data_IF_128188156181
#
_entry.id   IF_128188156181
#
_cell.length_a   1.000
_cell.length_b   1.000
_cell.length_c   1.000
_cell.angle_alpha   90.00
_cell.angle_beta   90.00
_cell.angle_gamma   90.00
#
_symmetry.space_group_name_H-M   'P 1'
#
loop_
_entity.id
_entity.type
_entity.pdbx_description
1 polymer ?
#
# COMPACT_ATOMS: atom_id res chain seq x y z
N UNK A 1 -2.10 -23.94 13.77
CA UNK A 1 -1.21 -24.15 14.73
C UNK A 1 -1.62 -24.31 16.28
N UNK A 2 -1.76 -25.84 16.47
CA UNK A 2 -2.43 -26.64 17.75
C UNK A 2 -2.44 -25.84 19.25
N UNK A 3 -3.31 -25.84 19.84
CA UNK A 3 -3.68 -25.36 21.01
C UNK A 3 -2.91 -25.99 22.26
N UNK A 4 -2.92 -25.76 23.29
CA UNK A 4 -2.52 -26.45 24.43
C UNK A 4 -3.11 -27.23 25.13
N UNK A 5 -4.15 -27.53 24.74
CA UNK A 5 -5.35 -28.36 25.52
C UNK A 5 -5.30 -29.39 24.27
N UNK A 6 -4.88 -29.33 23.01
CA UNK A 6 -4.71 -30.64 22.04
C UNK A 6 -3.80 -31.09 21.87
N UNK A 7 -2.57 -30.70 22.36
CA UNK A 7 -1.03 -30.94 22.93
C UNK A 7 -1.49 -32.09 24.00
N UNK A 8 -1.75 -31.49 25.25
CA UNK A 8 -2.15 -32.22 25.86
C UNK A 8 -3.03 -33.95 26.02
N UNK A 9 -3.78 -33.63 24.86
CA UNK A 9 -5.09 -34.56 25.12
C UNK A 9 -4.49 -35.47 24.02
N UNK A 10 -3.12 -35.40 23.18
CA UNK A 10 -2.17 -36.08 22.36
C UNK A 10 -1.54 -36.96 22.98
N UNK A 11 -0.62 -36.10 24.10
CA UNK A 11 0.89 -36.74 24.52
C UNK A 11 -0.06 -37.54 25.47
N UNK A 12 -1.86 -37.54 26.47
CA UNK A 12 -1.82 -38.47 26.76
C UNK A 12 -1.97 -39.55 26.76
N UNK A 13 -2.48 -39.75 25.58
CA UNK A 13 -2.75 -40.68 24.44
C UNK A 13 -1.49 -41.58 24.37
N UNK A 14 -0.42 -41.07 24.17
CA UNK A 14 0.55 -41.37 24.59
C UNK A 14 1.18 -42.40 25.29
N UNK A 15 0.92 -41.23 26.51
CA UNK A 15 1.16 -41.69 28.00
C UNK A 15 0.46 -42.86 28.04
N UNK A 16 -0.51 -42.94 27.81
CA UNK A 16 -1.46 -44.39 28.13
C UNK A 16 -0.86 -45.49 27.42
N UNK A 17 0.84 -45.78 26.44
CA UNK A 17 0.99 -46.55 26.01
C UNK A 17 0.98 -47.05 24.61
N UNK A 18 0.19 -45.96 23.70
CA UNK A 18 -0.28 -46.25 22.43
C UNK A 18 0.81 -45.79 21.74
N UNK A 19 1.31 -46.01 20.57
CA UNK A 19 2.55 -45.46 19.73
C UNK A 19 2.07 -44.27 19.40
N UNK A 20 3.00 -43.47 18.80
CA UNK A 20 3.20 -42.13 17.82
C UNK A 20 2.51 -42.04 16.57
N UNK A 21 2.82 -43.44 15.56
CA UNK A 21 1.83 -44.02 15.07
C UNK A 21 0.18 -43.90 15.09
N UNK A 22 0.19 -44.70 16.27
CA UNK A 22 -1.88 -45.12 16.53
C UNK A 22 -2.27 -43.63 16.45
N UNK A 23 -1.46 -43.26 17.49
CA UNK A 23 -2.01 -41.59 18.16
C UNK A 23 -1.98 -40.58 16.55
N UNK A 24 -0.88 -40.75 15.71
CA UNK A 24 -1.18 -39.89 14.51
C UNK A 24 -2.44 -40.12 13.84
N UNK A 25 -2.54 -41.54 13.42
CA UNK A 25 -3.62 -41.62 12.32
C UNK A 25 -5.06 -41.41 13.52
N UNK A 26 -5.18 -41.56 14.28
CA UNK A 26 -6.72 -41.40 15.10
C UNK A 26 -6.56 -39.75 15.14
N UNK A 27 -5.82 -38.92 15.26
CA UNK A 27 -5.92 -37.45 15.56
C UNK A 27 -5.46 -36.83 14.84
N UNK A 28 -4.91 -37.25 13.43
CA UNK A 28 -4.06 -36.43 12.01
C UNK A 28 -3.15 -35.30 12.93
N UNK A 29 -2.62 -35.70 13.86
CA UNK A 29 -1.44 -34.87 14.47
C UNK A 29 -0.18 -35.61 14.26
N UNK A 30 1.03 -34.83 13.06
CA UNK A 30 1.63 -35.24 12.97
C UNK A 30 3.12 -36.11 13.80
N UNK A 31 3.79 -37.24 13.96
CA UNK A 31 4.73 -37.43 14.90
C UNK A 31 5.51 -36.30 15.29
N UNK A 32 6.16 -35.75 14.50
CA UNK A 32 6.78 -34.91 14.83
C UNK A 32 6.44 -33.43 15.46
N UNK A 33 5.27 -32.91 15.52
CA UNK A 33 4.92 -32.36 16.15
C UNK A 33 4.55 -32.99 17.62
N UNK A 34 4.14 -34.17 17.97
CA UNK A 34 3.54 -34.85 19.25
C UNK A 34 5.43 -34.94 20.10
N UNK A 35 6.44 -34.90 19.53
CA UNK A 35 8.05 -35.38 19.48
C UNK A 35 8.03 -34.05 19.88
N UNK A 36 7.90 -33.21 19.54
CA UNK A 36 8.29 -31.51 20.01
C UNK A 36 7.45 -31.08 20.90
N UNK A 37 6.14 -31.57 20.78
CA UNK A 37 5.31 -31.46 22.50
C UNK A 37 5.93 -31.81 23.69
N UNK A 38 6.75 -32.96 23.70
CA UNK A 38 6.92 -33.97 24.40
C UNK A 38 8.18 -33.68 25.17
N UNK A 39 9.07 -32.78 24.50
CA UNK A 39 10.09 -32.14 24.85
C UNK A 39 9.85 -30.20 25.10
N UNK A 40 8.67 -29.87 24.57
CA UNK A 40 8.22 -28.68 25.25
C UNK A 40 6.11 -28.58 24.89
N UNK A 41 5.66 -28.80 25.85
CA UNK A 41 4.61 -28.57 26.14
C UNK A 41 3.71 -27.07 25.41
N UNK A 42 4.65 -26.20 26.51
CA UNK A 42 4.02 -24.65 26.19
C UNK A 42 4.48 -24.36 24.67
N UNK A 43 3.60 -23.47 24.05
CA UNK A 43 4.09 -22.90 22.89
C UNK A 43 5.56 -22.02 23.11
N UNK A 44 6.46 -21.66 22.35
CA UNK A 44 7.01 -20.89 22.38
C UNK A 44 6.64 -19.32 22.97
N UNK A 45 6.41 -18.47 23.71
CA UNK A 45 6.30 -17.15 23.62
C UNK A 45 6.98 -16.35 22.16
N UNK A 46 5.89 -16.25 21.54
CA UNK A 46 6.39 -15.15 20.51
C UNK A 46 6.99 -14.02 21.05
N UNK A 47 8.37 -13.75 20.49
CA UNK A 47 8.48 -12.71 20.62
C UNK A 47 7.72 -11.28 19.94
N UNK A 48 7.16 -10.40 20.86
CA UNK A 48 6.66 -9.55 19.75
C UNK A 48 7.88 -8.16 19.33
N UNK A 49 7.87 -8.40 17.72
CA UNK A 49 9.30 -7.86 17.81
C UNK A 49 8.44 -6.52 17.90
N UNK A 50 9.64 -5.40 18.42
CA UNK A 50 9.22 -4.42 18.46
C UNK A 50 8.42 -3.36 17.14
N UNK A 51 7.64 -2.40 17.48
CA UNK A 51 7.56 -2.02 16.11
C UNK A 51 8.44 -0.88 15.55
N UNK A 52 8.97 -1.05 14.58
CA UNK A 52 10.36 0.23 13.91
C UNK A 52 9.99 1.24 14.14
N UNK A 53 10.58 1.94 14.49
CA UNK A 53 10.59 3.82 13.99
C UNK A 53 10.52 4.27 12.99
N UNK A 54 9.93 5.10 12.66
CA UNK A 54 9.81 5.92 11.09
C UNK A 54 10.52 5.05 10.20
N UNK A 55 10.03 5.08 8.81
CA UNK A 55 10.73 4.75 8.24
C UNK A 55 12.38 5.31 7.76
N UNK A 56 13.20 4.79 7.49
CA UNK A 56 14.88 5.21 7.04
C UNK A 56 14.81 5.89 5.68
N UNK A 57 14.21 5.43 5.11
CA UNK A 57 14.10 5.81 3.17
C UNK A 57 12.77 6.94 3.26
N UNK A 58 13.07 8.09 3.54
CA UNK A 58 11.48 8.51 3.49
C UNK A 58 10.94 9.32 2.37
N UNK A 59 11.78 9.56 1.45
CA UNK A 59 11.91 9.65 0.00
C UNK A 59 11.03 8.13 -0.62
N UNK A 60 11.11 7.25 -0.48
CA UNK A 60 10.53 6.36 -1.45
C UNK A 60 9.33 5.83 -0.12
N UNK A 61 9.02 6.16 0.74
CA UNK A 61 8.27 5.77 1.71
C UNK A 61 6.90 7.08 1.81
N UNK A 62 7.68 8.75 1.58
CA UNK A 62 6.33 9.49 0.70
C UNK A 62 5.73 8.90 -0.41
N UNK A 63 6.03 8.42 -1.57
CA UNK A 63 5.93 8.15 -2.93
C UNK A 63 5.01 6.70 -2.40
N UNK A 64 5.54 5.63 -1.77
CA UNK A 64 5.02 4.68 -1.32
C UNK A 64 3.26 4.86 -0.37
N UNK A 65 3.27 6.08 0.39
CA UNK A 65 2.11 6.42 1.39
C UNK A 65 0.98 6.54 0.32
N UNK A 66 1.42 7.29 -0.82
CA UNK A 66 0.80 8.56 -1.71
C UNK A 66 0.23 7.10 -2.84
N UNK A 67 0.98 5.81 -2.87
CA UNK A 67 0.30 4.57 -4.04
C UNK A 67 -0.43 3.82 -2.98
N UNK A 68 0.13 3.71 -1.71
CA UNK A 68 -0.97 3.07 -0.12
C UNK A 68 -2.60 3.71 -0.53
N UNK A 69 -2.68 5.03 -0.39
CA UNK A 69 -3.61 5.91 -0.26
C UNK A 69 -4.82 5.76 -1.28
N UNK A 70 -3.79 5.58 -2.46
CA UNK A 70 -4.55 5.26 -4.08
C UNK A 70 -4.92 3.91 -4.24
N UNK A 71 -4.35 3.06 -4.48
CA UNK A 71 -4.46 1.74 -5.26
C UNK A 71 -4.03 0.75 -3.85
N UNK A 72 -3.63 0.94 -2.46
CA UNK A 72 -2.83 0.08 -1.87
C UNK A 72 -3.53 -0.36 -0.51
N UNK A 73 -3.96 -1.66 -0.59
CA UNK A 73 -4.16 -2.49 0.50
C UNK A 73 -3.44 -3.55 1.40
N UNK A 74 -3.62 -3.08 2.88
CA UNK A 74 -3.09 -4.16 3.73
C UNK A 74 -3.94 -4.81 4.37
N UNK A 75 -3.48 -6.54 4.04
CA UNK A 75 -4.02 -7.97 4.83
C UNK A 75 -3.45 -8.27 5.74
N UNK A 76 -4.32 -9.18 6.61
CA UNK A 76 -3.18 -10.06 7.63
C UNK A 76 -3.07 -11.43 6.77
N UNK A 77 -1.86 -11.94 7.26
CA UNK A 77 -1.22 -13.33 6.99
C UNK A 77 -2.17 -14.23 7.45
N UNK A 78 -2.88 -14.97 6.53
CA UNK A 78 -3.74 -16.00 6.93
C UNK A 78 -3.09 -17.11 8.09
N UNK A 79 -1.82 -17.30 7.73
CA UNK A 79 -1.45 -18.60 9.03
C UNK A 79 -0.15 -17.91 9.64
N UNK A 80 0.26 -16.49 9.89
CA UNK A 80 1.47 -15.94 10.62
C UNK A 80 0.93 -14.73 11.09
N UNK A 81 1.74 -13.78 11.92
CA UNK A 81 1.37 -12.73 12.15
C UNK A 81 2.00 -11.34 11.74
N UNK A 82 2.05 -11.98 10.66
CA UNK A 82 2.45 -11.06 9.48
C UNK A 82 1.24 -10.63 8.85
N UNK A 83 1.73 -9.24 7.90
CA UNK A 83 0.41 -8.62 7.00
C UNK A 83 1.25 -8.59 5.39
N UNK A 84 0.06 -9.06 4.24
CA UNK A 84 0.93 -8.32 3.54
C UNK A 84 0.48 -7.17 2.72
N UNK A 85 1.20 -5.85 1.97
CA UNK A 85 0.96 -4.80 1.48
C UNK A 85 0.78 -4.76 0.01
N UNK A 86 -0.05 -4.49 -0.68
CA UNK A 86 -0.73 -4.93 -1.93
C UNK A 86 -0.95 -3.50 -2.62
N UNK A 87 -0.17 -3.23 -3.93
CA UNK A 87 -0.24 -2.43 -4.93
C UNK A 87 -1.03 -2.48 -6.11
N UNK A 88 -2.07 -2.56 -6.94
CA UNK A 88 -2.65 -2.81 -8.05
C UNK A 88 -1.85 -1.67 -8.88
N UNK A 89 -1.13 -2.30 -10.20
CA UNK A 89 -0.51 -1.16 -10.80
C UNK A 89 -1.01 -1.71 -12.28
N UNK A 90 -1.63 -1.22 -13.33
CA UNK A 90 -2.33 -1.27 -14.39
C UNK A 90 -1.09 -1.80 -15.22
N UNK A 91 -0.79 -2.87 -16.55
CA UNK A 91 -0.08 -3.76 -16.92
C UNK A 91 0.41 -2.92 -17.74
N UNK A 92 -0.56 -1.69 -18.34
CA UNK A 92 0.27 -0.72 -19.50
C UNK A 92 1.19 0.73 -19.22
N UNK A 93 1.81 0.28 -17.25
CA UNK A 93 2.32 0.81 -16.97
C UNK A 93 3.78 0.34 -16.06
N UNK A 94 4.59 -0.53 -17.13
CA UNK A 94 5.98 -1.13 -16.54
C UNK A 94 6.61 -0.24 -15.53
N UNK A 95 6.98 0.80 -15.64
CA UNK A 95 7.76 2.06 -14.72
C UNK A 95 7.11 2.05 -13.53
N UNK A 96 5.99 2.46 -13.75
CA UNK A 96 5.37 2.77 -12.39
C UNK A 96 5.27 0.86 -11.86
N UNK A 97 4.97 -0.35 -12.42
CA UNK A 97 5.53 -1.30 -11.48
C UNK A 97 6.66 -1.31 -11.06
N UNK A 98 7.68 -1.40 -11.69
CA UNK A 98 9.12 -1.09 -11.08
C UNK A 98 9.11 0.13 -9.99
N UNK A 99 8.73 1.37 -10.25
CA UNK A 99 9.02 2.26 -9.35
C UNK A 99 8.15 1.76 -8.11
N UNK A 100 6.95 1.35 -7.86
CA UNK A 100 6.25 0.62 -6.47
C UNK A 100 7.23 -0.60 -5.87
N UNK A 101 7.65 -1.31 -6.80
CA UNK A 101 8.68 -2.55 -5.93
C UNK A 101 9.86 -2.24 -5.27
N UNK A 102 10.09 -0.76 -6.04
CA UNK A 102 11.30 -0.40 -5.61
C UNK A 102 11.28 0.22 -4.03
N UNK A 103 10.24 0.79 -3.98
CA UNK A 103 9.56 1.87 -2.55
C UNK A 103 9.57 0.79 -2.01
N UNK A 104 8.42 -0.25 -2.16
CA UNK A 104 8.21 -1.26 -1.40
C UNK A 104 9.46 -1.80 -0.77
N UNK A 105 10.59 -2.26 -1.37
CA UNK A 105 11.57 -2.75 -0.74
C UNK A 105 12.83 -1.70 0.17
N UNK A 106 12.79 -0.76 -0.37
CA UNK A 106 13.31 0.71 0.32
C UNK A 106 12.54 0.95 1.59
N UNK A 107 11.66 0.60 1.83
CA UNK A 107 10.59 0.80 2.92
C UNK A 107 10.63 -0.27 3.87
N UNK A 108 10.62 -1.31 3.55
CA UNK A 108 11.51 -2.46 3.87
C UNK A 108 12.42 -3.32 3.68
N UNK A 109 13.58 -3.07 3.75
CA UNK A 109 14.44 -4.01 3.29
C UNK A 109 15.03 -5.11 3.77
N UNK A 110 14.51 -5.29 4.72
CA UNK A 110 14.15 -7.28 5.44
C UNK A 110 13.45 -7.79 4.85
N UNK A 111 12.42 -7.25 3.79
CA UNK A 111 11.38 -8.23 3.44
C UNK A 111 11.78 -8.16 1.71
N UNK A 112 10.87 -9.41 1.10
CA UNK A 112 10.71 -9.14 -0.13
C UNK A 112 9.24 -8.22 -1.00
N UNK A 113 9.56 -7.97 -1.82
CA UNK A 113 9.02 -7.62 -3.08
C UNK A 113 8.57 -8.13 -3.94
N UNK A 114 7.32 -8.74 -4.23
CA UNK A 114 7.14 -9.47 -5.79
C UNK A 114 6.07 -9.26 -6.46
N UNK A 115 5.78 -9.93 -7.82
CA UNK A 115 4.59 -9.52 -8.41
C UNK A 115 4.05 -10.54 -9.01
N UNK A 116 2.30 -10.24 -8.75
CA UNK A 116 1.63 -11.09 -9.13
C UNK A 116 0.70 -10.65 -10.15
N UNK A 117 0.87 -11.45 -11.17
CA UNK A 117 0.14 -11.05 -12.28
C UNK A 117 -1.38 -11.16 -12.19
N UNK A 118 -2.14 -10.68 -12.60
CA UNK A 118 -3.89 -10.63 -13.11
C UNK A 118 -3.93 -9.81 -14.30
N UNK A 119 -5.51 -9.95 -14.43
CA UNK A 119 -5.66 -9.78 -15.71
C UNK A 119 -6.23 -7.77 -15.61
N UNK A 120 -5.60 -7.63 -16.06
CA UNK A 120 -5.03 -6.03 -16.73
C UNK A 120 -4.29 -5.29 -15.63
N UNK A 121 -3.60 -5.97 -14.61
CA UNK A 121 -2.75 -5.39 -13.99
C UNK A 121 -2.08 -7.00 -13.13
N UNK A 122 -0.77 -5.84 -12.56
CA UNK A 122 0.25 -6.29 -11.87
C UNK A 122 -0.03 -5.76 -10.44
N UNK A 123 0.13 -6.88 -9.15
CA UNK A 123 -0.10 -6.54 -7.70
C UNK A 123 1.10 -6.93 -7.29
N UNK A 124 1.47 -5.60 -7.04
CA UNK A 124 3.24 -5.34 -6.56
C UNK A 124 2.84 -5.62 -4.96
N UNK A 125 3.40 -6.74 -4.27
CA UNK A 125 3.38 -7.26 -2.95
C UNK A 125 4.58 -7.29 -1.91
N UNK A 126 4.34 -7.20 -0.94
CA UNK A 126 5.00 -7.40 0.11
C UNK A 126 4.97 -7.72 1.67
N UNK A 127 5.33 -8.72 2.14
CA UNK A 127 5.26 -9.14 3.39
C UNK A 127 5.67 -8.40 4.32
N UNK A 128 5.48 -8.10 5.21
CA UNK A 128 6.16 -7.51 6.71
C UNK A 128 4.92 -7.27 7.71
N UNK A 129 5.32 -7.53 8.87
CA UNK A 129 4.44 -7.71 9.98
C UNK A 129 4.55 -6.38 10.48
N UNK A 130 5.07 -5.12 10.46
CA UNK A 130 4.49 -3.67 10.80
C UNK A 130 3.51 -3.06 10.02
N UNK A 131 3.63 -3.66 8.64
CA UNK A 131 3.05 -2.61 7.81
C UNK A 131 1.79 -1.82 8.49
N UNK A 132 0.35 -2.36 9.10
CA UNK A 132 0.41 -1.29 10.03
C UNK A 132 0.55 -0.20 10.61
N UNK A 133 1.67 -0.75 11.31
CA UNK A 133 2.48 0.76 12.08
C UNK A 133 2.80 1.56 11.46
N UNK A 134 3.82 1.25 10.10
CA UNK A 134 3.89 2.23 8.82
C UNK A 134 2.55 2.76 8.12
N UNK A 135 1.67 2.13 7.77
CA UNK A 135 0.34 2.81 7.54
C UNK A 135 -0.69 2.89 8.13
N UNK A 136 -1.12 3.47 9.76
CA UNK A 136 -1.73 3.81 10.47
C UNK A 136 -3.22 4.39 9.90
N UNK A 137 -2.88 4.55 8.85
CA UNK A 137 -4.55 4.61 7.74
C UNK A 137 -5.39 2.93 7.77
N UNK A 138 -4.67 1.93 7.86
CA UNK A 138 -4.87 0.60 7.85
C UNK A 138 -6.56 0.54 8.37
N UNK A 139 -7.24 -0.49 7.97
CA UNK A 139 -8.77 -0.31 8.60
C UNK A 139 -9.51 -0.89 8.32
N UNK A 140 -10.46 -1.90 8.65
CA UNK A 140 -11.79 -2.48 7.86
C UNK A 140 -12.49 -1.71 6.36
N UNK A 141 -12.72 -2.22 6.17
CA UNK A 141 -13.90 -1.15 5.03
C UNK A 141 -12.93 -0.66 3.86
N UNK A 142 -13.97 0.41 3.28
CA UNK A 142 -12.89 1.27 2.19
C UNK A 142 -12.76 2.08 2.45
N UNK A 143 -11.43 3.00 1.94
CA UNK A 143 -10.33 4.41 2.63
C UNK A 143 -11.75 5.13 2.72
N UNK A 144 -12.59 5.13 1.66
CA UNK A 144 -13.35 6.60 1.67
C UNK A 144 -15.06 7.05 2.52
N UNK A 145 -14.82 5.21 3.27
CA UNK A 145 -15.86 5.15 4.09
C UNK A 145 -15.54 5.28 5.79
N UNK A 146 -14.13 5.88 5.66
CA UNK A 146 -13.16 5.69 6.76
C UNK A 146 -12.76 7.48 6.95
N UNK A 147 -12.16 8.00 8.22
CA UNK A 147 -11.11 9.16 8.13
C UNK A 147 -9.78 8.57 7.65
N UNK A 148 -9.12 9.23 7.17
CA UNK A 148 -7.92 9.07 6.68
C UNK A 148 -7.18 10.54 7.16
N UNK A 149 -6.18 10.10 8.02
CA UNK A 149 -5.21 11.45 8.72
C UNK A 149 -4.16 11.12 8.33
N UNK A 150 -3.06 11.65 8.07
CA UNK A 150 -1.37 11.38 8.39
C UNK A 150 -0.83 11.36 9.86
N UNK A 151 -0.63 10.67 10.93
CA UNK A 151 0.23 11.10 11.85
C UNK A 151 1.36 11.83 11.86
N UNK A 152 1.66 12.57 13.05
CA UNK A 152 2.82 13.99 13.00
C UNK A 152 3.81 13.30 12.56
N UNK A 153 4.22 11.98 12.16
CA UNK A 153 5.40 11.66 12.06
C UNK A 153 5.54 11.85 10.03
N UNK A 154 4.09 11.15 9.60
CA UNK A 154 3.71 11.12 8.30
C UNK A 154 3.80 12.16 7.59
N UNK A 155 2.72 13.50 8.64
CA UNK A 155 3.32 14.61 7.79
C UNK A 155 4.59 15.53 7.95
N UNK A 156 5.19 15.26 8.66
CA UNK A 156 6.59 14.92 8.69
C UNK A 156 7.40 15.27 7.29
N UNK A 157 7.23 13.67 7.48
CA UNK A 157 7.64 13.23 5.94
C UNK A 157 7.57 13.59 4.83
N UNK A 158 5.84 13.95 4.65
CA UNK A 158 5.31 14.36 3.18
C UNK A 158 5.34 15.83 3.25
N UNK A 159 5.86 16.69 4.12
CA UNK A 159 6.34 17.95 4.18
C UNK A 159 7.56 18.37 4.05
N UNK A 160 8.94 16.91 4.41
CA UNK A 160 10.12 16.85 3.63
C UNK A 160 10.13 16.38 1.99
N UNK A 161 9.40 15.91 1.74
CA UNK A 161 9.19 15.06 0.45
C UNK A 161 7.94 15.05 -0.28
N UNK A 162 7.25 16.46 -0.48
CA UNK A 162 5.97 16.76 -0.96
C UNK A 162 5.78 16.49 -2.33
N UNK A 163 6.78 16.22 -2.99
CA UNK A 163 6.68 15.98 -4.71
C UNK A 163 6.37 14.39 -4.84
N UNK A 164 7.27 13.55 -3.78
CA UNK A 164 7.67 12.10 -4.07
C UNK A 164 5.35 11.46 -3.48
N UNK A 165 4.78 12.12 -2.59
CA UNK A 165 4.04 11.93 -2.08
C UNK A 165 2.70 12.44 -3.37
N UNK A 166 2.77 13.57 -3.47
CA UNK A 166 1.89 13.98 -4.82
C UNK A 166 2.01 13.36 -5.91
N UNK A 167 3.85 12.35 -6.17
CA UNK A 167 3.94 11.61 -7.39
C UNK A 167 2.99 10.28 -7.44
N UNK A 168 3.11 9.46 -5.77
CA UNK A 168 2.26 8.08 -5.85
C UNK A 168 0.88 8.63 -5.99
N UNK A 169 0.25 9.98 -5.28
CA UNK A 169 -1.16 9.30 -5.31
C UNK A 169 -1.54 9.88 -7.54
N UNK A 170 -0.39 10.78 -7.76
CA UNK A 170 -1.04 10.79 -8.92
C UNK A 170 -0.80 9.37 -9.74
N UNK A 171 0.31 8.78 -9.25
CA UNK A 171 0.51 7.55 -10.18
C UNK A 171 -0.36 6.16 -9.73
N UNK A 172 -1.19 6.03 -8.41
CA UNK A 172 -2.49 5.80 -8.57
C UNK A 172 -3.81 6.16 -9.04
N UNK A 173 -4.62 7.11 -8.56
CA UNK A 173 -5.43 7.60 -8.38
C UNK A 173 -5.31 9.16 -9.97
N UNK A 174 -4.56 9.40 -9.96
CA UNK A 174 -4.24 10.58 -11.05
C UNK A 174 -3.62 9.98 -12.63
N UNK A 175 -4.11 11.09 -13.63
CA UNK A 175 -3.50 11.01 -14.40
C UNK A 175 -3.35 11.75 -15.42
N UNK A 176 -2.18 12.21 -16.17
CA UNK A 176 -1.52 13.24 -17.21
C UNK A 176 -2.46 13.08 -18.42
N UNK A 177 -3.13 13.94 -18.83
CA UNK A 177 -3.81 13.83 -20.50
C UNK A 177 -3.48 15.00 -21.27
N UNK A 178 -3.25 15.25 -22.68
CA UNK A 178 -3.81 16.24 -23.61
C UNK A 178 -4.85 16.24 -23.26
N UNK A 179 -6.23 17.57 -23.47
CA UNK A 179 -7.10 18.23 -23.28
C UNK A 179 -7.07 18.89 -24.59
N UNK A 180 -8.13 19.31 -25.35
CA UNK A 180 -8.59 20.53 -25.88
C UNK A 180 -10.40 21.14 -25.69
N UNK A 181 -9.97 22.48 -26.84
CA UNK A 181 -10.90 23.19 -26.55
C UNK A 181 -11.05 23.50 -28.16
N UNK A 182 -12.58 24.10 -28.33
CA UNK A 182 -12.03 24.74 -29.86
C UNK A 182 -12.43 26.08 -29.37
N UNK A 183 -12.18 27.35 -30.17
CA UNK A 183 -12.52 28.55 -29.82
C UNK A 183 -13.12 29.03 -31.20
N UNK A 184 -13.92 30.07 -31.53
CA UNK A 184 -14.16 30.85 -32.38
C UNK A 184 -13.27 32.22 -33.10
N UNK A 185 -12.25 32.23 -33.43
CA UNK A 185 -11.38 33.14 -33.83
C UNK A 185 -11.51 33.53 -35.66
N UNK A 186 -11.87 34.47 -35.91
CA UNK A 186 -11.96 35.30 -37.44
C UNK A 186 -13.32 34.62 -37.96
N UNK A 187 -14.26 33.69 -37.29
CA UNK A 187 -15.31 33.03 -38.06
C UNK A 187 -14.39 31.67 -38.01
N UNK A 188 -13.37 30.71 -38.31
CA UNK A 188 -13.17 29.65 -37.98
C UNK A 188 -12.92 29.18 -36.74
N UNK A 189 -13.03 28.08 -36.47
CA UNK A 189 -13.16 27.28 -35.12
C UNK A 189 -11.69 26.53 -35.05
N UNK A 190 -10.98 27.17 -34.37
CA UNK A 190 -9.60 26.64 -34.11
C UNK A 190 -9.73 25.84 -32.96
N UNK A 191 -8.77 24.53 -32.95
CA UNK A 191 -8.55 23.95 -31.74
C UNK A 191 -7.09 24.30 -31.14
N UNK A 192 -7.56 24.24 -29.75
CA UNK A 192 -6.58 24.24 -28.99
C UNK A 192 -6.22 23.44 -27.85
N UNK A 193 -5.13 22.63 -28.45
CA UNK A 193 -4.73 21.19 -27.12
C UNK A 193 -3.60 21.84 -25.91
N UNK A 194 -4.42 20.96 -24.89
CA UNK A 194 -2.95 21.64 -23.61
C UNK A 194 -2.99 20.50 -22.63
N UNK A 195 -2.31 20.15 -22.22
CA UNK A 195 -1.59 19.68 -21.32
C UNK A 195 -2.63 19.53 -19.68
N UNK A 196 -2.79 18.62 -18.98
CA UNK A 196 -3.57 18.87 -17.73
C UNK A 196 -3.38 17.35 -17.00
N UNK A 197 -3.26 17.58 -15.22
CA UNK A 197 -3.47 16.59 -14.78
C UNK A 197 -5.02 16.65 -14.36
N UNK A 198 -5.51 15.64 -13.93
CA UNK A 198 -6.55 15.05 -12.82
C UNK A 198 -6.08 13.78 -11.88
N UNK A 199 -6.60 13.90 -11.12
CA UNK A 199 -6.78 13.50 -9.72
C UNK A 199 -8.50 13.32 -9.35
N UNK A 200 -8.54 12.02 -8.98
CA UNK A 200 -9.71 11.63 -8.98
C UNK A 200 -9.87 10.45 -7.23
N UNK A 201 -10.58 11.01 -6.60
CA UNK A 201 -10.57 10.00 -5.30
C UNK A 201 -12.23 10.15 -4.62
N UNK A 202 -12.21 8.76 -3.90
CA UNK A 202 -13.79 9.28 -3.56
C UNK A 202 -13.98 9.50 -1.55
N UNK A 203 -12.66 9.62 -1.37
CA UNK A 203 -12.17 9.91 -0.30
C UNK A 203 -12.25 11.42 -0.21
N UNK A 204 -12.80 12.31 0.36
CA UNK A 204 -12.73 13.51 0.78
C UNK A 204 -11.45 14.08 1.89
N UNK A 205 -10.99 13.23 2.68
CA UNK A 205 -9.63 13.68 3.29
C UNK A 205 -8.52 12.94 2.25
N UNK A 206 -8.49 12.20 1.49
CA UNK A 206 -7.38 11.77 0.56
C UNK A 206 -7.03 13.40 -0.59
N UNK A 207 -8.49 13.49 -0.97
CA UNK A 207 -8.51 14.67 -1.73
C UNK A 207 -7.97 15.80 -1.62
N UNK A 208 -8.40 15.92 -0.15
CA UNK A 208 -7.83 17.17 0.96
C UNK A 208 -6.19 17.34 1.37
N UNK A 209 -6.00 16.39 1.51
CA UNK A 209 -4.31 15.89 1.52
C UNK A 209 -3.35 15.99 0.16
N UNK A 210 -3.91 15.34 -0.86
CA UNK A 210 -3.44 16.52 -2.17
C UNK A 210 -3.61 17.43 -2.42
N UNK A 211 -5.02 18.24 -2.15
CA UNK A 211 -4.68 19.44 -2.23
C UNK A 211 -4.15 20.64 -1.69
N UNK A 212 -3.89 20.02 -0.12
CA UNK A 212 -2.60 21.12 0.66
C UNK A 212 -1.50 20.38 0.45
N UNK A 213 -0.84 19.58 0.20
CA UNK A 213 0.48 19.47 -0.65
C UNK A 213 0.02 20.25 -1.57
N UNK A 214 -0.41 19.96 -2.75
CA UNK A 214 -0.29 20.95 -4.21
C UNK A 214 -0.15 22.46 -3.30
N UNK A 215 -0.93 23.12 -2.49
CA UNK A 215 -0.87 24.05 -2.27
C UNK A 215 0.81 24.41 -1.23
N UNK A 216 1.21 24.23 -1.06
CA UNK A 216 2.37 23.73 -0.24
C UNK A 216 3.45 24.22 -1.09
N UNK A 217 3.19 23.36 -2.37
CA UNK A 217 4.44 23.52 -3.19
C UNK A 217 4.21 23.97 -4.58
N UNK A 218 3.16 25.05 -3.93
CA UNK A 218 3.04 26.67 -5.03
C UNK A 218 2.00 25.89 -6.16
N UNK A 219 1.10 24.36 -6.09
CA UNK A 219 0.68 24.36 -7.81
C UNK A 219 -0.60 24.69 -7.67
N UNK A 220 -1.24 25.59 -8.59
CA UNK A 220 -2.65 26.11 -8.74
C UNK A 220 -3.44 24.67 -9.20
N UNK A 221 -4.71 24.63 -8.52
CA UNK A 221 -5.33 23.33 -8.87
C UNK A 221 -7.22 23.96 -8.96
N UNK A 222 -7.91 23.00 -9.32
CA UNK A 222 -9.24 23.58 -9.39
C UNK A 222 -9.68 22.15 -8.95
N UNK A 223 -10.76 22.40 -8.17
CA UNK A 223 -11.87 21.08 -7.98
C UNK A 223 -12.67 21.42 -8.95
N UNK A 224 -12.95 20.33 -9.73
CA UNK A 224 -13.44 20.30 -10.98
C UNK A 224 -15.34 19.65 -10.66
N UNK A 225 -15.27 18.88 -9.66
CA UNK A 225 -16.21 18.26 -9.22
C UNK A 225 -15.70 17.29 -7.60
N UNK A 226 -16.90 16.97 -6.49
CA UNK A 226 -16.70 16.32 -5.41
C UNK A 226 -15.00 15.55 -5.47
N UNK A 227 -15.43 14.56 -6.40
CA UNK A 227 -14.35 14.15 -6.30
C UNK A 227 -13.48 14.14 -7.26
N UNK A 228 -13.06 15.07 -7.96
CA UNK A 228 -12.28 15.23 -9.06
C UNK A 228 -11.07 16.34 -8.76
N UNK A 229 -10.27 16.90 -9.00
CA UNK A 229 -9.04 17.83 -8.81
C UNK A 229 -8.57 17.75 -10.31
N UNK A 230 -7.97 19.08 -10.73
CA UNK A 230 -7.53 19.57 -11.92
C UNK A 230 -6.85 20.46 -12.19
N UNK A 231 -5.08 20.06 -12.34
CA UNK A 231 -4.54 21.06 -12.58
C UNK A 231 -3.95 21.62 -13.78
N UNK A 232 -4.37 22.64 -14.51
CA UNK A 232 -4.52 23.35 -15.87
C UNK A 232 -3.20 24.09 -16.05
N UNK A 233 -3.39 25.14 -15.24
CA UNK A 233 -2.56 26.22 -15.61
C UNK A 233 -0.92 26.08 -16.04
N UNK A 234 -0.49 27.05 -17.32
CA UNK A 234 0.58 26.16 -17.79
C UNK A 234 1.87 26.25 -16.47
N UNK A 235 1.80 26.66 -16.13
CA UNK A 235 3.13 27.20 -15.10
C UNK A 235 2.65 25.79 -13.77
N UNK A 236 1.81 25.61 -13.19
CA UNK A 236 1.48 24.06 -12.54
C UNK A 236 1.76 23.03 -12.94
N UNK A 237 1.49 22.73 -14.12
CA UNK A 237 1.66 21.40 -15.15
C UNK A 237 3.08 21.15 -15.82
N UNK A 238 3.94 22.93 -15.64
CA UNK A 238 5.19 22.45 -15.60
C UNK A 238 5.92 21.97 -14.47
N UNK A 239 5.20 22.34 -13.41
CA UNK A 239 6.01 21.88 -11.86
C UNK A 239 5.53 20.35 -11.51
N UNK A 240 4.66 20.27 -12.15
CA UNK A 240 3.95 18.95 -11.92
C UNK A 240 4.85 17.71 -13.07
N UNK A 241 4.89 18.36 -14.25
CA UNK A 241 6.33 17.35 -15.46
C UNK A 241 7.37 17.27 -15.12
N UNK A 242 8.14 18.29 -14.11
CA UNK A 242 9.34 18.46 -13.40
C UNK A 242 9.60 17.66 -12.80
N UNK A 243 8.51 17.33 -12.03
CA UNK A 243 8.26 16.45 -10.77
C UNK A 243 7.72 15.24 -10.69
N UNK A 244 6.72 15.16 -11.10
CA UNK A 244 5.82 13.76 -11.52
C UNK A 244 5.89 12.95 -12.46
N UNK A 245 5.80 13.65 -13.83
CA UNK A 245 5.54 13.48 -14.74
C UNK A 245 4.59 12.89 -15.45
N UNK A 246 3.97 11.67 -16.56
CA UNK A 246 3.19 11.03 -16.95
C UNK A 246 3.49 9.35 -16.44
N UNK A 247 2.85 8.92 -16.05
CA UNK A 247 3.13 7.54 -15.97
C UNK A 247 3.83 6.26 -17.19
N UNK A 248 4.09 5.76 -16.92
CA UNK A 248 5.29 5.14 -18.04
C UNK A 248 5.00 3.82 -17.71
#
# INVERSE_FOLDING_TARGET
>A
MYDVSTRKRALALVAQGRSLNSVSRETGISRAAMRSWHARLEPLPRMAVPPPGPPTDEVSYSYLLGLYLGDGCISAHPRGPGHYLRVACANSWPGLIDACEAAMRSVNPSGNAYRVQAQGYVSVVGYYPHWPHLFPQHGPGKKHERRIALAPWQQAIVDAHPWEFIRGLIHSDGCRITNWATRLVGGERKRYEYPRYFFTNLSGDIIRLFTTTLDHVGVDWRQANPRNISIARKASVALMDTHVGPKH
#
